data_IF_298300871227
#
_entry.id   IF_298300871227
#
_cell.length_a   1.000
_cell.length_b   1.000
_cell.length_c   1.000
_cell.angle_alpha   90.00
_cell.angle_beta   90.00
_cell.angle_gamma   90.00
#
_symmetry.space_group_name_H-M   'P 1'
#
loop_
_entity.id
_entity.type
_entity.pdbx_description
1 polymer ?
#
# COMPACT_ATOMS: atom_id res chain seq x y z
N UNK A 1 -16.12 25.00 -14.14
CA UNK A 1 -14.62 23.82 -14.34
C UNK A 1 -13.66 24.68 -14.15
N UNK A 2 -13.79 24.60 -12.54
CA UNK A 2 -12.42 25.22 -11.71
C UNK A 2 -11.44 24.18 -11.67
N UNK A 3 -10.43 24.62 -11.77
CA UNK A 3 -9.16 24.20 -11.90
C UNK A 3 -8.65 24.11 -10.90
N UNK A 4 -8.86 22.80 -9.84
CA UNK A 4 -7.60 22.25 -8.77
C UNK A 4 -6.79 21.78 -9.21
N UNK A 5 -5.95 23.03 -9.77
CA UNK A 5 -4.28 22.60 -10.10
C UNK A 5 -3.97 22.17 -8.88
N UNK A 6 -3.07 21.20 -9.04
CA UNK A 6 -2.57 20.90 -7.41
C UNK A 6 -1.56 21.91 -6.71
N UNK A 7 -1.34 21.93 -5.46
CA UNK A 7 -0.78 22.82 -5.34
C UNK A 7 0.68 22.64 -5.51
N UNK A 8 1.70 23.70 -6.12
CA UNK A 8 3.05 23.30 -6.92
C UNK A 8 3.67 22.21 -6.16
N UNK A 9 3.17 21.20 -7.21
CA UNK A 9 3.71 19.61 -6.45
C UNK A 9 5.14 19.77 -7.10
N UNK A 10 5.99 20.07 -6.13
CA UNK A 10 7.40 19.79 -5.95
C UNK A 10 7.57 18.56 -6.44
N UNK A 11 7.68 18.52 -8.24
CA UNK A 11 8.13 16.94 -8.20
C UNK A 11 9.19 16.13 -8.16
N UNK A 12 10.47 17.09 -8.19
CA UNK A 12 12.06 16.69 -7.26
C UNK A 12 11.81 16.40 -6.35
N UNK A 13 11.09 17.16 -5.31
CA UNK A 13 11.44 16.98 -3.58
C UNK A 13 9.67 15.69 -3.65
N UNK A 14 9.25 15.22 -3.98
CA UNK A 14 7.84 14.61 -3.69
C UNK A 14 8.38 13.13 -4.09
N UNK A 15 9.14 13.38 -5.22
CA UNK A 15 9.20 12.13 -6.17
C UNK A 15 9.70 11.05 -5.41
N UNK A 16 11.02 11.29 -4.85
CA UNK A 16 11.78 10.43 -4.00
C UNK A 16 10.51 9.55 -3.06
N UNK A 17 9.63 10.39 -2.28
CA UNK A 17 8.70 9.76 -1.90
C UNK A 17 7.60 9.05 -2.04
N UNK A 18 7.03 9.17 -3.26
CA UNK A 18 6.30 8.56 -4.59
C UNK A 18 7.43 7.29 -5.00
N UNK A 19 8.24 7.82 -5.44
CA UNK A 19 9.30 6.00 -5.24
C UNK A 19 9.24 5.30 -4.62
N UNK A 20 9.38 5.53 -3.16
CA UNK A 20 9.76 4.50 -2.21
C UNK A 20 8.42 4.07 -2.00
N UNK A 21 7.44 4.46 -1.94
CA UNK A 21 5.91 3.99 -1.98
C UNK A 21 5.68 2.82 -2.41
N UNK A 22 6.37 2.43 -3.54
CA UNK A 22 6.04 1.37 -4.25
C UNK A 22 6.70 -0.09 -3.38
N UNK A 23 8.12 0.00 -3.10
CA UNK A 23 8.65 -0.86 -2.22
C UNK A 23 7.92 -0.99 -1.21
N UNK A 24 7.73 0.39 -0.66
CA UNK A 24 7.07 -0.24 1.02
C UNK A 24 5.59 -0.85 0.80
N UNK A 25 4.75 -0.15 -0.08
CA UNK A 25 3.43 -1.09 -0.29
C UNK A 25 3.75 -2.34 -0.20
N UNK A 26 4.75 -2.65 -1.13
CA UNK A 26 5.00 -4.36 -1.45
C UNK A 26 5.34 -5.02 0.02
N UNK A 27 6.21 -4.35 0.79
CA UNK A 27 6.48 -5.02 2.33
C UNK A 27 5.08 -5.42 3.02
N UNK A 28 4.38 -4.20 2.59
CA UNK A 28 3.23 -4.27 3.95
C UNK A 28 2.01 -5.31 3.47
N UNK A 29 2.08 -5.11 2.07
CA UNK A 29 1.27 -6.35 1.74
C UNK A 29 1.79 -7.43 1.32
N UNK A 30 2.66 -8.07 1.40
CA UNK A 30 3.45 -9.31 1.64
C UNK A 30 3.36 -9.86 3.39
N UNK A 31 3.50 -9.00 4.03
CA UNK A 31 3.14 -9.24 5.36
C UNK A 31 2.08 -9.67 5.84
N UNK A 32 1.10 -8.74 5.22
CA UNK A 32 -0.32 -9.30 5.76
C UNK A 32 -0.72 -10.89 4.68
N UNK A 33 -0.22 -10.47 3.41
CA UNK A 33 -0.98 -12.18 2.79
C UNK A 33 0.22 -13.29 2.97
N UNK A 34 1.47 -12.94 3.59
CA UNK A 34 2.33 -13.93 4.00
C UNK A 34 1.90 -14.53 5.23
N UNK A 35 1.46 -13.45 6.60
CA UNK A 35 0.80 -13.90 8.02
C UNK A 35 -0.06 -13.64 8.39
N UNK A 36 -0.75 -12.21 8.29
CA UNK A 36 -1.36 -11.91 8.60
C UNK A 36 -3.24 -12.57 8.30
N UNK A 37 -3.18 -12.52 7.14
CA UNK A 37 -4.90 -13.28 6.14
C UNK A 37 -4.66 -14.44 6.34
N UNK A 38 -3.35 -15.56 6.35
CA UNK A 38 -3.20 -17.17 6.60
C UNK A 38 -3.50 -16.85 8.19
N UNK A 39 -3.38 -15.93 8.77
CA UNK A 39 -3.98 -16.70 10.58
C UNK A 39 -5.29 -16.42 10.60
N UNK A 40 -6.00 -15.19 9.77
CA UNK A 40 -6.98 -14.67 9.99
C UNK A 40 -7.89 -16.48 9.38
N UNK A 41 -7.62 -16.68 8.17
CA UNK A 41 -8.38 -18.07 7.52
C UNK A 41 -8.26 -19.08 7.92
N UNK A 42 -6.89 -19.42 8.96
CA UNK A 42 -6.98 -20.66 9.71
C UNK A 42 -7.92 -20.58 10.82
N UNK A 43 -8.34 -19.23 11.27
CA UNK A 43 -9.06 -19.04 12.76
C UNK A 43 -10.89 -19.49 12.22
N UNK A 44 -10.95 -18.99 10.97
CA UNK A 44 -12.08 -18.87 10.30
C UNK A 44 -12.99 -19.84 10.17
N UNK A 45 -14.30 -20.49 10.71
CA UNK A 45 -15.09 -21.55 9.76
C UNK A 45 -15.22 -21.56 8.93
N UNK A 46 -14.59 -22.15 7.73
CA UNK A 46 -15.19 -22.27 6.10
C UNK A 46 -15.32 -20.99 5.49
N UNK A 47 -15.84 -21.07 4.68
CA UNK A 47 -15.56 -20.18 3.04
C UNK A 47 -16.80 -19.40 3.10
N UNK A 48 -16.70 -18.21 4.17
CA UNK A 48 -17.55 -16.99 4.23
C UNK A 48 -17.50 -15.89 3.68
N UNK A 49 -17.96 -14.91 3.56
CA UNK A 49 -17.82 -13.39 3.15
C UNK A 49 -16.46 -12.92 3.74
N UNK A 50 -16.10 -13.38 4.58
CA UNK A 50 -14.81 -12.99 5.26
C UNK A 50 -13.71 -13.18 4.17
N UNK A 51 -13.73 -14.56 3.86
CA UNK A 51 -12.54 -15.09 3.15
C UNK A 51 -12.74 -14.53 1.37
N UNK A 52 -13.72 -14.51 1.35
CA UNK A 52 -13.93 -13.42 -0.16
C UNK A 52 -13.23 -11.98 -0.24
N UNK A 53 -13.25 -11.23 1.04
CA UNK A 53 -12.90 -10.01 1.53
C UNK A 53 -11.51 -10.02 1.50
N UNK A 54 -10.64 -10.96 2.21
CA UNK A 54 -9.16 -11.33 1.72
C UNK A 54 -8.84 -11.41 0.62
N UNK A 55 -9.46 -12.17 -0.35
CA UNK A 55 -8.96 -12.61 -1.88
C UNK A 55 -9.37 -11.24 -2.37
N UNK A 56 -10.46 -10.00 -2.37
CA UNK A 56 -10.55 -9.14 -3.03
C UNK A 56 -9.54 -8.02 -2.72
N UNK A 57 -8.83 -8.17 -1.30
CA UNK A 57 -7.50 -7.04 -0.80
C UNK A 57 -6.80 -7.62 -1.08
N UNK A 58 -6.20 -8.74 -1.80
CA UNK A 58 -4.62 -9.15 -2.84
C UNK A 58 -4.91 -8.88 -3.93
N UNK A 59 -6.39 -8.60 -4.64
CA UNK A 59 -6.31 -8.53 -5.79
C UNK A 59 -6.04 -6.91 -5.95
N UNK A 60 -6.52 -5.76 -4.90
CA UNK A 60 -5.91 -4.64 -4.56
C UNK A 60 -5.01 -4.18 -4.31
N UNK A 61 -4.20 -5.08 -3.35
CA UNK A 61 -3.00 -4.91 -3.29
C UNK A 61 -1.68 -5.37 -4.66
N UNK A 62 -2.18 -5.88 -5.87
CA UNK A 62 -1.65 -5.93 -6.80
C UNK A 62 -1.82 -4.53 -7.56
N UNK A 63 -2.91 -4.33 -7.91
CA UNK A 63 -3.78 -2.82 -7.92
C UNK A 63 -2.94 -1.23 -7.50
N UNK A 64 -2.75 -1.71 -6.47
CA UNK A 64 -2.11 -0.34 -5.54
C UNK A 64 -0.68 -0.16 -5.97
N UNK A 65 0.02 -1.98 -5.84
CA UNK A 65 1.37 -2.18 -6.16
C UNK A 65 1.78 -1.75 -8.15
N UNK A 66 0.88 -1.89 -8.60
CA UNK A 66 1.01 -1.64 -10.17
C UNK A 66 0.68 0.01 -10.04
N UNK A 67 -0.04 0.44 -9.75
CA UNK A 67 -0.19 2.29 -9.72
C UNK A 67 0.56 2.76 -8.83
N UNK A 68 1.57 2.17 -8.13
CA UNK A 68 2.41 3.06 -7.27
C UNK A 68 3.66 2.68 -8.52
N UNK A 69 4.10 1.66 -9.15
CA UNK A 69 4.87 1.55 -10.09
C UNK A 69 5.02 2.49 -11.32
N UNK A 70 3.81 2.48 -11.63
CA UNK A 70 3.76 3.42 -12.63
C UNK A 70 3.66 4.97 -12.32
N UNK A 71 3.15 5.45 -11.30
CA UNK A 71 3.74 6.34 -11.07
C UNK A 71 5.07 7.18 -10.38
N UNK A 72 5.44 5.93 -9.90
CA UNK A 72 6.99 6.21 -10.02
C UNK A 72 8.37 6.46 -11.17
N UNK A 73 7.13 5.32 -12.33
CA UNK A 73 8.01 5.21 -13.52
C UNK A 73 7.72 6.79 -14.30
N UNK A 74 6.49 7.42 -13.87
CA UNK A 74 6.08 8.50 -15.06
C UNK A 74 7.05 9.20 -14.11
N UNK A 75 6.91 9.44 -13.05
CA UNK A 75 7.83 10.95 -12.24
C UNK A 75 9.07 10.89 -12.56
N UNK A 76 9.94 9.83 -13.18
CA UNK A 76 11.15 9.06 -13.66
C UNK A 76 11.07 10.11 -14.79
N UNK A 77 10.19 9.79 -16.03
CA UNK A 77 9.59 10.40 -16.95
C UNK A 77 9.93 12.00 -17.02
N UNK A 78 9.09 12.60 -16.56
CA UNK A 78 8.88 13.80 -15.82
C UNK A 78 10.32 14.76 -15.50
N UNK A 79 10.64 14.27 -14.72
CA UNK A 79 11.85 14.78 -14.54
C UNK A 79 13.28 14.62 -15.49
N UNK A 80 13.16 13.68 -16.38
CA UNK A 80 13.60 13.82 -17.66
C UNK A 80 12.78 15.14 -18.97
N UNK A 81 12.09 14.83 -18.93
CA UNK A 81 11.24 15.94 -20.07
C UNK A 81 9.84 16.66 -19.49
N UNK A 82 10.10 17.66 -19.00
CA UNK A 82 8.70 18.53 -17.92
C UNK A 82 8.26 19.19 -19.02
N UNK A 83 7.34 18.81 -19.01
CA UNK A 83 5.22 19.50 -19.78
C UNK A 83 4.50 19.69 -19.05
N UNK A 84 3.50 20.57 -19.56
CA UNK A 84 2.51 21.05 -18.17
C UNK A 84 1.25 19.56 -18.11
N UNK A 85 1.32 19.23 -19.96
CA UNK A 85 0.51 17.74 -20.02
C UNK A 85 0.56 16.38 -18.82
N UNK A 86 2.18 16.71 -18.50
CA UNK A 86 2.55 15.47 -17.45
C UNK A 86 2.13 15.80 -16.12
N UNK A 87 2.67 16.98 -15.80
CA UNK A 87 2.08 17.34 -14.80
C UNK A 87 0.30 17.51 -14.15
N UNK A 88 -0.23 17.08 -15.24
CA UNK A 88 -1.68 17.24 -14.99
C UNK A 88 -2.24 15.65 -15.06
N UNK A 89 -1.49 14.73 -15.86
CA UNK A 89 -1.49 13.27 -15.49
C UNK A 89 -0.88 12.97 -14.51
N UNK A 90 0.25 13.30 -14.14
CA UNK A 90 0.81 12.97 -12.78
C UNK A 90 -0.12 13.48 -11.56
N UNK A 91 -0.82 14.21 -11.29
CA UNK A 91 -1.92 14.53 -10.48
C UNK A 91 -2.83 13.79 -10.24
N UNK A 92 -3.24 13.73 -11.46
CA UNK A 92 -4.53 12.42 -11.89
C UNK A 92 -4.23 10.86 -10.91
N UNK A 93 -2.57 10.17 -11.52
CA UNK A 93 -2.25 9.14 -11.05
C UNK A 93 -2.03 9.26 -9.24
N UNK A 94 -1.55 10.43 -8.97
CA UNK A 94 -1.04 10.85 -7.14
C UNK A 94 -2.54 10.45 -7.16
N UNK A 95 -3.79 11.41 -6.97
CA UNK A 95 -5.18 11.08 -7.03
C UNK A 95 -5.88 9.95 -6.76
N UNK A 96 -5.55 9.19 -8.08
CA UNK A 96 -5.90 7.84 -7.33
C UNK A 96 -5.49 6.95 -6.89
N UNK A 97 -4.64 6.81 -6.93
CA UNK A 97 -3.58 5.90 -6.01
C UNK A 97 -3.55 6.72 -4.70
N UNK A 98 -3.86 7.56 -4.32
CA UNK A 98 -4.16 8.08 -2.42
C UNK A 98 -5.77 7.70 -1.88
N UNK A 99 -6.69 7.98 -3.23
CA UNK A 99 -7.93 7.11 -2.78
C UNK A 99 -8.30 5.98 -2.80
N UNK A 100 -7.19 5.25 -3.80
CA UNK A 100 -7.05 3.63 -3.51
C UNK A 100 -6.60 3.32 -1.85
N UNK A 101 -5.44 3.77 -1.65
CA UNK A 101 -4.84 3.57 -0.44
C UNK A 101 -5.56 3.98 0.54
N UNK A 102 -6.43 4.97 0.61
CA UNK A 102 -7.26 5.17 1.81
C UNK A 102 -8.18 4.26 2.08
N UNK A 103 -9.43 3.70 0.78
CA UNK A 103 -10.45 3.24 1.77
C UNK A 103 -9.31 1.78 1.43
N UNK A 104 -8.52 1.00 1.04
CA UNK A 104 -7.46 0.00 1.55
C UNK A 104 -7.51 0.15 3.02
N UNK A 105 -7.07 1.19 3.44
CA UNK A 105 -6.83 1.41 5.04
C UNK A 105 -7.65 1.58 6.07
N UNK A 106 -8.51 2.34 5.38
CA UNK A 106 -9.88 2.06 5.74
C UNK A 106 -10.77 0.83 6.03
N UNK A 107 -10.90 -0.18 4.86
CA UNK A 107 -11.38 -0.97 4.83
C UNK A 107 -10.44 -2.22 6.51
N UNK A 108 -9.36 -1.71 6.81
CA UNK A 108 -8.54 -2.74 7.27
C UNK A 108 -8.36 -2.06 8.62
N UNK A 109 -8.69 -0.91 9.08
CA UNK A 109 -9.33 -0.46 10.34
C UNK A 109 -10.72 -1.17 10.38
N UNK A 110 -11.55 -0.72 9.95
CA UNK A 110 -13.10 -0.69 10.30
C UNK A 110 -13.41 -2.61 10.01
N UNK A 111 -12.31 -3.53 9.95
CA UNK A 111 -12.94 -4.61 9.35
C UNK A 111 -11.95 -5.55 9.61
N UNK A 112 -10.62 -5.60 9.42
CA UNK A 112 -9.50 -6.28 9.44
C UNK A 112 -8.84 -6.26 10.70
N UNK A 113 -8.50 -5.41 11.42
CA UNK A 113 -8.21 -5.03 12.79
C UNK A 113 -9.20 -5.27 13.65
N UNK A 114 -10.29 -5.36 13.25
CA UNK A 114 -11.48 -5.83 14.79
C UNK A 114 -11.61 -7.49 14.52
N UNK A 115 -11.58 -7.64 13.32
CA UNK A 115 -11.84 -9.14 12.99
C UNK A 115 -10.79 -9.94 13.76
N UNK A 116 -8.93 -9.13 13.66
CA UNK A 116 -7.80 -9.91 14.40
C UNK A 116 -8.03 -9.48 15.88
N UNK A 117 -8.35 -8.81 16.56
CA UNK A 117 -8.56 -8.76 17.63
C UNK A 117 -9.78 -10.19 18.29
N UNK A 118 -10.32 -10.51 17.58
CA UNK A 118 -11.46 -11.41 17.99
C UNK A 118 -11.00 -12.61 17.75
N UNK A 119 -10.32 -12.63 16.23
CA UNK A 119 -10.26 -14.38 16.04
C UNK A 119 -8.82 -14.92 16.45
N UNK A 120 -7.28 -13.84 16.88
CA UNK A 120 -6.05 -14.16 17.02
C UNK A 120 -5.91 -14.12 18.46
N UNK A 121 -4.94 -15.07 18.71
CA UNK A 121 -4.53 -15.77 20.31
C UNK A 121 -3.29 -14.35 20.44
N UNK A 122 -3.19 -14.58 22.24
CA UNK A 122 -1.90 -14.11 22.07
C UNK A 122 -0.52 -14.48 21.20
N UNK A 123 -0.63 -15.93 21.02
CA UNK A 123 0.33 -16.01 20.98
C UNK A 123 0.66 -16.03 18.83
N UNK A 124 -0.41 -15.78 18.58
CA UNK A 124 -0.62 -15.32 17.23
C UNK A 124 0.03 -14.15 16.88
N UNK A 125 -0.21 -13.62 17.77
CA UNK A 125 -0.02 -11.77 17.73
C UNK A 125 1.38 -11.68 17.93
N UNK A 126 2.03 -11.92 18.85
CA UNK A 126 3.17 -11.83 18.92
C UNK A 126 4.07 -12.81 18.05
N UNK A 127 3.44 -13.40 17.26
CA UNK A 127 4.12 -14.02 15.95
C UNK A 127 4.04 -12.88 14.59
N UNK A 128 3.24 -12.60 14.62
CA UNK A 128 2.91 -11.37 13.84
C UNK A 128 3.70 -10.45 13.92
N UNK A 129 3.91 -9.66 15.09
CA UNK A 129 4.64 -8.49 15.92
C UNK A 129 6.28 -8.79 15.59
N UNK A 130 6.58 -10.16 15.73
CA UNK A 130 8.24 -10.45 15.36
C UNK A 130 8.69 -10.39 13.57
N UNK A 131 7.15 -10.98 13.19
CA UNK A 131 6.91 -10.85 11.64
C UNK A 131 7.22 -9.44 11.24
N UNK A 132 6.60 -8.50 11.68
CA UNK A 132 6.64 -7.16 11.14
C UNK A 132 7.53 -6.43 11.44
N UNK A 133 8.73 -6.78 13.04
CA UNK A 133 9.85 -5.95 13.59
C UNK A 133 10.80 -6.42 12.80
N UNK A 134 11.04 -7.61 12.31
CA UNK A 134 11.74 -7.88 11.17
C UNK A 134 12.00 -7.38 9.62
N UNK A 135 10.49 -7.18 9.04
CA UNK A 135 10.60 -6.49 7.91
C UNK A 135 10.50 -5.20 8.34
N UNK A 136 10.47 -4.67 9.05
CA UNK A 136 10.95 -2.96 9.33
C UNK A 136 12.29 -2.74 9.68
N UNK A 137 13.26 -3.78 10.08
CA UNK A 137 14.32 -3.90 9.78
C UNK A 137 15.01 -4.09 8.79
N UNK A 138 14.51 -4.66 8.11
CA UNK A 138 14.85 -4.81 6.44
C UNK A 138 14.66 -4.37 5.70
N UNK A 139 13.25 -3.50 5.57
CA UNK A 139 13.25 -2.18 4.77
C UNK A 139 13.89 -1.09 5.03
N UNK A 140 13.85 -0.34 5.95
CA UNK A 140 15.19 0.32 6.78
C UNK A 140 16.39 0.28 6.45
N UNK A 141 17.11 -0.89 5.97
CA UNK A 141 17.92 -1.27 5.57
C UNK A 141 18.31 -1.35 4.22
N UNK A 142 16.75 -1.69 3.51
CA UNK A 142 17.01 -0.97 2.13
C UNK A 142 16.73 0.00 1.50
N UNK A 143 16.44 0.79 2.20
CA UNK A 143 15.97 2.59 2.24
C UNK A 143 17.42 3.10 2.30
N UNK A 144 18.31 2.72 3.30
CA UNK A 144 19.71 3.13 3.51
C UNK A 144 20.85 3.02 2.21
N UNK A 145 20.18 1.79 1.46
CA UNK A 145 21.24 1.59 0.18
C UNK A 145 20.89 2.20 -1.08
N UNK A 146 19.65 3.36 -1.51
CA UNK A 146 19.83 3.81 -2.44
C UNK A 146 19.14 5.37 -2.04
#
# INVERSE_FOLDING_TARGET
MMSDGLPAFDIARNGAFVRDLAPHLRVHHCLEEGWLFPLLTGRLPGHGETTVNLLRLKQEHMEDCDAASDLGDHIRHVLEDAGDVQAERLAYQTRALFRSLRRHVAFEVEVIFPLAERLLTADDLLCLSHAYDRSEVADAAYLLRH
#
